data_IF_646349526531
#
_entry.id   IF_646349526531
#
_cell.length_a   1.000
_cell.length_b   1.000
_cell.length_c   1.000
_cell.angle_alpha   90.00
_cell.angle_beta   90.00
_cell.angle_gamma   90.00
#
_symmetry.space_group_name_H-M   'P 1'
#
loop_
_entity.id
_entity.type
_entity.pdbx_description
1 polymer ?
#
# COMPACT_ATOMS: atom_id res chain seq x y z
N UNK A 1 7.48 -15.20 -15.84
CA UNK A 1 6.00 -15.20 -16.83
C UNK A 1 6.15 -13.84 -17.13
N UNK A 2 5.70 -13.82 -18.34
CA UNK A 2 5.55 -12.28 -19.28
C UNK A 2 4.45 -11.50 -18.41
N UNK A 3 4.51 -10.47 -18.07
CA UNK A 3 3.40 -9.75 -17.33
C UNK A 3 2.61 -8.69 -18.03
N UNK A 4 1.30 -8.95 -18.33
CA UNK A 4 0.33 -8.52 -19.43
C UNK A 4 0.35 -6.97 -18.91
N UNK A 5 0.72 -6.33 -19.88
CA UNK A 5 -0.30 -5.09 -19.26
C UNK A 5 -1.50 -4.33 -20.46
N UNK A 6 -2.16 -3.04 -19.60
CA UNK A 6 -3.09 -2.98 -20.57
C UNK A 6 -2.79 -2.75 -21.76
N UNK A 7 -2.11 -2.60 -22.87
CA UNK A 7 -1.95 -2.46 -24.14
C UNK A 7 -1.60 -3.32 -24.56
N UNK A 8 -1.23 -4.73 -24.00
CA UNK A 8 -0.86 -5.66 -24.70
C UNK A 8 -2.12 -6.88 -24.86
N UNK A 9 -3.52 -6.46 -24.41
CA UNK A 9 -5.03 -7.11 -24.38
C UNK A 9 -5.63 -5.76 -25.37
N UNK A 10 -6.44 -6.63 -25.80
CA UNK A 10 -7.61 -6.48 -26.95
C UNK A 10 -8.64 -5.74 -25.92
N UNK A 11 -8.80 -4.50 -25.73
CA UNK A 11 -9.84 -3.67 -24.69
C UNK A 11 -10.93 -3.03 -25.58
N UNK A 12 -11.25 -2.97 -26.65
CA UNK A 12 -11.74 -2.10 -27.38
C UNK A 12 -12.97 -2.44 -27.60
N UNK A 13 -14.11 -1.69 -27.57
CA UNK A 13 -15.62 -1.98 -27.41
C UNK A 13 -15.64 -2.79 -26.64
N UNK A 14 -14.87 -3.51 -25.58
CA UNK A 14 -15.18 -4.12 -24.59
C UNK A 14 -15.71 -3.85 -23.35
N UNK A 15 -16.44 -4.76 -22.55
CA UNK A 15 -16.23 -4.51 -21.09
C UNK A 15 -15.47 -4.43 -20.10
N UNK A 16 -15.38 -3.56 -19.57
CA UNK A 16 -13.50 -3.49 -19.07
C UNK A 16 -14.02 -3.42 -17.41
N UNK A 17 -13.22 -4.14 -16.88
CA UNK A 17 -13.45 -3.66 -15.13
C UNK A 17 -12.28 -3.42 -14.49
N UNK A 18 -12.40 -2.68 -14.00
CA UNK A 18 -10.83 -2.07 -13.66
C UNK A 18 -10.67 -1.51 -12.60
N UNK A 19 -10.28 -2.88 -11.59
CA UNK A 19 -9.66 -2.54 -10.16
C UNK A 19 -9.45 -1.67 -10.05
N UNK A 20 -9.59 -0.77 -8.52
CA UNK A 20 -8.44 0.29 -8.42
C UNK A 20 -8.71 0.56 -6.34
N UNK A 21 -8.05 1.40 -6.56
CA UNK A 21 -7.61 1.91 -5.06
C UNK A 21 -7.95 3.54 -4.36
N UNK A 22 -9.25 3.37 -4.60
CA UNK A 22 -10.45 4.47 -3.81
C UNK A 22 -10.32 4.62 -2.67
N UNK A 23 -9.73 3.45 -1.89
CA UNK A 23 -9.56 4.41 -0.19
C UNK A 23 -9.70 5.34 -0.21
N UNK A 24 -9.93 6.57 -0.14
CA UNK A 24 -9.85 8.03 -0.14
C UNK A 24 -10.03 8.17 1.37
N UNK A 25 -9.69 8.99 2.30
CA UNK A 25 -9.56 9.85 2.99
C UNK A 25 -11.22 11.12 3.25
N UNK A 26 -12.23 10.84 3.64
CA UNK A 26 -13.40 11.43 3.91
C UNK A 26 -13.07 12.25 5.00
N UNK A 27 -14.06 13.73 4.86
CA UNK A 27 -13.82 14.66 5.92
C UNK A 27 -15.21 14.33 6.80
N UNK A 28 -15.33 15.31 7.92
CA UNK A 28 -16.57 15.00 8.60
C UNK A 28 -17.96 15.35 7.80
N UNK A 29 -18.45 15.61 6.84
CA UNK A 29 -20.04 16.05 5.94
C UNK A 29 -19.06 14.21 4.62
N UNK A 30 -18.47 13.79 4.62
CA UNK A 30 -18.45 12.58 4.27
C UNK A 30 -17.89 12.81 2.52
N UNK A 31 -17.36 14.39 2.25
CA UNK A 31 -16.74 14.85 1.09
C UNK A 31 -15.06 14.30 1.16
N UNK A 32 -14.96 14.02 0.02
CA UNK A 32 -13.47 13.53 -0.67
C UNK A 32 -11.99 15.03 0.13
N UNK A 33 -11.33 14.94 1.01
CA UNK A 33 -10.47 15.41 1.64
C UNK A 33 -9.35 15.12 0.58
N UNK A 34 -8.52 14.27 0.12
CA UNK A 34 -7.56 14.16 -0.92
C UNK A 34 -8.18 13.15 -1.74
N UNK A 35 -8.10 13.35 -3.36
CA UNK A 35 -8.25 12.58 -4.74
C UNK A 35 -7.20 12.12 -5.43
N UNK A 36 -5.77 12.28 -5.15
CA UNK A 36 -4.84 11.69 -5.14
C UNK A 36 -4.93 10.40 -6.09
N UNK A 37 -5.59 9.56 -5.41
CA UNK A 37 -5.97 8.09 -5.58
C UNK A 37 -7.05 7.64 -6.95
N UNK A 38 -7.73 8.78 -7.14
CA UNK A 38 -8.37 8.62 -7.83
C UNK A 38 -7.78 9.41 -9.34
N UNK A 39 -7.11 10.69 -9.07
CA UNK A 39 -6.23 10.95 -10.19
C UNK A 39 -4.96 9.96 -10.48
N UNK A 40 -4.50 9.57 -9.99
CA UNK A 40 -3.60 8.43 -10.37
C UNK A 40 -4.09 7.15 -11.21
N UNK A 41 -5.43 6.68 -11.27
CA UNK A 41 -5.63 6.04 -12.62
C UNK A 41 -6.51 6.61 -13.79
N UNK A 42 -6.62 8.07 -13.80
CA UNK A 42 -6.78 8.60 -14.76
C UNK A 42 -6.32 8.12 -16.18
N UNK A 43 -5.28 8.07 -16.54
CA UNK A 43 -4.29 7.48 -17.41
C UNK A 43 -5.03 6.03 -18.01
N UNK A 44 -5.81 5.18 -17.49
CA UNK A 44 -5.83 3.88 -17.36
C UNK A 44 -7.33 4.27 -17.94
N UNK A 45 -7.84 4.94 -16.85
CA UNK A 45 -9.56 5.16 -17.72
C UNK A 45 -9.45 6.06 -18.67
N UNK A 46 -8.68 6.88 -18.87
CA UNK A 46 -8.85 7.65 -20.60
C UNK A 46 -8.47 6.78 -21.70
N UNK A 47 -7.38 5.96 -21.66
CA UNK A 47 -6.86 5.26 -22.27
C UNK A 47 -7.86 4.45 -22.83
N UNK A 48 -8.64 3.34 -21.77
CA UNK A 48 -10.00 2.70 -22.31
C UNK A 48 -11.42 3.53 -23.10
N UNK A 49 -11.52 4.59 -22.55
CA UNK A 49 -12.68 5.60 -23.03
C UNK A 49 -11.77 5.86 -24.49
N UNK A 50 -10.46 5.98 -24.94
CA UNK A 50 -9.82 6.64 -26.17
C UNK A 50 -10.65 5.30 -27.12
N UNK A 51 -10.52 3.79 -26.09
CA UNK A 51 -10.82 2.65 -27.11
C UNK A 51 -11.87 2.35 -27.08
N UNK A 52 -13.24 2.83 -27.01
CA UNK A 52 -14.61 2.99 -26.85
C UNK A 52 -14.77 1.57 -26.03
N UNK A 53 -14.34 1.60 -24.60
CA UNK A 53 -14.97 0.60 -23.84
C UNK A 53 -15.91 0.60 -22.51
N UNK A 54 -16.61 0.14 -22.43
CA UNK A 54 -17.84 0.23 -21.34
C UNK A 54 -16.92 -0.03 -20.18
N UNK A 55 -16.46 1.10 -19.21
CA UNK A 55 -15.77 0.65 -18.38
C UNK A 55 -16.21 0.78 -16.98
N UNK A 56 -15.72 -0.48 -16.44
CA UNK A 56 -16.74 -0.76 -14.88
C UNK A 56 -15.53 -0.81 -14.06
N UNK A 57 -16.08 0.29 -13.34
CA UNK A 57 -15.09 0.74 -12.11
C UNK A 57 -15.64 0.13 -10.39
N UNK A 58 -14.41 -0.38 -9.90
CA UNK A 58 -14.87 -1.87 -8.45
C UNK A 58 -13.76 -0.83 -7.76
N UNK A 59 -14.16 -1.20 -6.76
CA UNK A 59 -12.92 -0.44 -5.32
C UNK A 59 -13.58 -1.01 -4.35
N UNK A 60 -12.94 -0.57 -2.58
CA UNK A 60 -13.29 -0.64 -1.74
C UNK A 60 -13.05 0.91 -1.23
N UNK A 61 -13.67 1.01 0.01
CA UNK A 61 -13.81 1.98 0.67
C UNK A 61 -14.28 1.91 2.02
N UNK A 62 -13.06 2.59 3.18
CA UNK A 62 -13.47 1.71 4.44
C UNK A 62 -12.94 0.43 4.76
N UNK A 63 -13.54 -0.09 6.24
CA UNK A 63 -13.91 -1.22 6.52
C UNK A 63 -15.10 -1.90 6.98
N UNK A 64 -16.29 -2.06 6.07
CA UNK A 64 -17.76 -2.07 6.23
C UNK A 64 -17.87 -3.44 6.75
N UNK A 65 -16.80 -4.37 7.17
CA UNK A 65 -17.18 -5.73 7.81
C UNK A 65 -18.28 -6.39 7.05
N UNK A 66 -18.06 -6.35 5.68
CA UNK A 66 -18.86 -7.11 4.78
C UNK A 66 -20.65 -6.30 4.77
N UNK A 67 -21.45 -5.24 5.35
CA UNK A 67 -22.38 -4.84 5.65
C UNK A 67 -22.45 -3.54 4.76
N UNK A 68 -23.44 -3.48 4.10
CA UNK A 68 -24.16 -1.31 3.40
C UNK A 68 -23.51 -0.87 4.80
N UNK A 69 -22.99 0.29 4.58
CA UNK A 69 -22.64 1.01 5.80
C UNK A 69 -23.06 2.60 4.36
N UNK A 70 -24.19 3.31 4.58
CA UNK A 70 -23.89 4.69 3.52
C UNK A 70 -22.40 5.27 4.00
N UNK A 71 -21.71 5.47 5.46
CA UNK A 71 -20.75 5.98 4.92
C UNK A 71 -19.30 5.48 4.19
N UNK A 72 -19.89 4.66 4.05
CA UNK A 72 -18.40 3.48 3.13
C UNK A 72 -18.60 3.94 1.09
N UNK A 73 -20.46 4.15 1.25
CA UNK A 73 -20.45 4.36 -0.26
C UNK A 73 -19.49 4.67 -1.22
N UNK A 74 -19.32 4.53 -2.65
CA UNK A 74 -17.85 5.32 -3.20
C UNK A 74 -19.22 5.83 -4.16
N UNK A 75 -20.15 6.64 -3.47
CA UNK A 75 -21.24 7.72 -4.19
C UNK A 75 -20.27 8.84 -4.36
N UNK A 76 -19.84 9.42 -3.47
CA UNK A 76 -18.19 10.76 -3.56
C UNK A 76 -17.48 10.45 -4.55
N UNK A 77 -17.05 9.08 -4.64
CA UNK A 77 -16.12 8.66 -5.72
C UNK A 77 -16.49 9.26 -6.80
N UNK A 78 -17.64 8.02 -7.41
CA UNK A 78 -18.52 8.06 -8.52
C UNK A 78 -18.17 9.64 -8.98
N UNK A 79 -19.10 10.90 -8.06
CA UNK A 79 -19.33 12.59 -8.08
C UNK A 79 -17.92 12.63 -8.67
N UNK A 80 -16.55 12.62 -8.14
CA UNK A 80 -15.66 13.38 -8.02
C UNK A 80 -14.80 12.39 -9.33
N UNK A 81 -15.08 11.81 -9.82
CA UNK A 81 -14.30 11.37 -11.00
C UNK A 81 -15.45 11.64 -12.50
N UNK A 82 -16.72 11.78 -11.85
CA UNK A 82 -17.53 12.76 -13.12
C UNK A 82 -17.04 14.02 -13.36
N UNK A 83 -16.58 14.79 -12.11
CA UNK A 83 -15.95 15.99 -12.08
C UNK A 83 -14.58 16.18 -12.80
N UNK A 84 -13.50 14.79 -12.93
CA UNK A 84 -12.68 14.74 -13.60
C UNK A 84 -12.73 14.29 -15.10
N UNK A 85 -13.86 13.44 -15.40
CA UNK A 85 -13.75 13.06 -17.24
C UNK A 85 -15.00 14.04 -17.66
N UNK A 86 -15.84 15.09 -16.97
CA UNK A 86 -16.79 15.95 -17.44
C UNK A 86 -17.56 15.25 -18.30
N UNK A 87 -17.51 16.13 -19.60
CA UNK A 87 -18.43 15.76 -20.87
C UNK A 87 -17.97 14.85 -22.04
N UNK A 88 -16.15 14.36 -21.07
CA UNK A 88 -15.70 13.19 -22.03
C UNK A 88 -16.43 11.81 -21.65
N UNK A 89 -17.52 11.12 -20.38
CA UNK A 89 -17.85 10.84 -20.21
C UNK A 89 -19.09 10.42 -19.22
N UNK A 90 -20.19 9.90 -19.21
CA UNK A 90 -21.15 9.77 -18.66
C UNK A 90 -20.64 8.72 -17.35
N UNK A 91 -20.98 9.46 -16.14
CA UNK A 91 -20.26 8.10 -15.47
C UNK A 91 -21.49 8.14 -13.62
N UNK A 92 -21.91 6.50 -14.26
CA UNK A 92 -23.11 6.01 -13.82
C UNK A 92 -22.96 5.72 -12.32
N UNK A 93 -23.40 6.15 -10.97
CA UNK A 93 -23.47 4.81 -10.27
C UNK A 93 -24.02 4.05 -9.59
N UNK A 94 -23.78 2.63 -9.50
CA UNK A 94 -25.04 1.35 -9.34
C UNK A 94 -24.97 1.45 -7.76
N UNK A 95 -25.99 0.77 -7.47
CA UNK A 95 -26.34 0.53 -6.32
C UNK A 95 -25.93 -0.66 -5.13
N UNK A 96 -25.52 -1.73 -5.93
CA UNK A 96 -24.62 -2.72 -5.69
C UNK A 96 -23.53 -3.22 -7.09
N UNK A 97 -22.48 -4.27 -6.37
CA UNK A 97 -21.04 -4.77 -6.78
C UNK A 97 -21.47 -6.25 -8.04
N UNK A 98 -22.83 -6.76 -7.46
CA UNK A 98 -23.26 -7.94 -8.05
C UNK A 98 -24.89 -8.12 -8.65
N UNK A 99 -25.16 -9.25 -9.47
CA UNK A 99 -26.23 -9.13 -9.48
C UNK A 99 -27.03 -8.94 -10.88
N UNK A 100 -28.32 -9.51 -10.78
CA UNK A 100 -28.98 -8.94 -12.40
C UNK A 100 -28.89 -7.79 -12.89
N UNK A 101 -29.20 -6.80 -11.95
CA UNK A 101 -29.92 -5.48 -12.05
C UNK A 101 -28.52 -4.73 -12.42
N UNK A 102 -27.30 -5.31 -12.02
CA UNK A 102 -26.16 -4.75 -12.42
C UNK A 102 -25.69 -5.09 -13.59
N UNK A 103 -25.61 -6.48 -13.71
CA UNK A 103 -25.40 -6.92 -15.39
C UNK A 103 -26.50 -6.04 -16.49
N UNK A 104 -27.83 -5.89 -15.94
CA UNK A 104 -28.81 -5.17 -17.15
C UNK A 104 -28.13 -3.80 -17.21
N UNK A 105 -27.70 -3.00 -15.96
CA UNK A 105 -27.23 -1.77 -16.52
C UNK A 105 -26.15 -1.60 -17.14
N UNK A 106 -25.28 -2.37 -16.93
CA UNK A 106 -23.60 -2.36 -17.75
C UNK A 106 -24.21 -2.84 -19.24
N UNK A 107 -25.03 -3.66 -19.34
CA UNK A 107 -25.49 -4.21 -20.75
C UNK A 107 -26.23 -2.75 -21.40
N UNK A 108 -26.71 -2.03 -20.63
CA UNK A 108 -27.48 -1.05 -21.34
C UNK A 108 -26.38 0.75 -21.36
N UNK A 109 -25.60 0.35 -20.62
CA UNK A 109 -24.20 1.23 -21.17
C UNK A 109 -23.97 1.50 -22.69
N UNK A 110 -23.93 2.96 -22.76
CA UNK A 110 -22.84 2.92 -24.44
C UNK A 110 -21.62 3.02 -24.06
N UNK A 111 -21.07 2.72 -25.07
CA UNK A 111 -19.65 2.63 -25.65
C UNK A 111 -18.54 3.89 -25.22
N UNK A 112 -18.21 4.02 -24.02
CA UNK A 112 -17.69 5.25 -23.73
C UNK A 112 -18.15 5.51 -22.28
N UNK A 113 -18.84 5.33 -21.56
CA UNK A 113 -19.50 5.53 -20.39
C UNK A 113 -18.48 4.96 -19.63
N UNK A 114 -18.72 5.43 -17.86
CA UNK A 114 -18.35 4.72 -16.68
C UNK A 114 -18.80 4.58 -16.09
N UNK A 115 -19.44 2.75 -15.47
CA UNK A 115 -19.87 2.51 -14.01
C UNK A 115 -19.01 2.42 -12.94
N UNK A 116 -19.62 3.06 -11.86
CA UNK A 116 -18.36 2.48 -10.79
C UNK A 116 -19.70 2.06 -9.49
N UNK A 117 -18.61 0.74 -9.60
CA UNK A 117 -19.81 -0.23 -8.45
C UNK A 117 -19.88 -0.05 -7.04
N UNK A 118 -20.87 -0.35 -6.40
CA UNK A 118 -20.61 0.03 -4.64
C UNK A 118 -19.49 -0.91 -4.32
N UNK A 119 -19.23 -0.41 -3.34
CA UNK A 119 -18.15 -0.69 -2.41
C UNK A 119 -18.04 -1.95 -2.16
N UNK A 120 -17.05 -2.98 -3.15
CA UNK A 120 -16.70 -4.25 -2.80
C UNK A 120 -16.89 -5.18 -1.76
N UNK A 121 -16.88 -4.50 -0.42
CA UNK A 121 -16.11 -5.18 1.09
C UNK A 121 -17.89 -4.92 2.11
N UNK A 122 -19.00 -4.39 0.51
CA UNK A 122 -20.34 -4.66 1.42
C UNK A 122 -20.47 -6.39 1.29
N UNK A 123 -19.84 -6.83 0.23
CA UNK A 123 -19.71 -8.47 0.07
C UNK A 123 -18.78 -9.45 1.61
N UNK A 124 -19.17 -10.14 2.10
CA UNK A 124 -18.23 -10.90 2.78
C UNK A 124 -17.13 -11.64 1.95
N UNK A 125 -17.78 -12.06 0.63
CA UNK A 125 -17.29 -12.77 -0.29
C UNK A 125 -15.92 -12.12 -0.49
N UNK A 126 -16.15 -10.47 -0.80
CA UNK A 126 -14.94 -9.75 -1.16
C UNK A 126 -13.53 -10.56 -0.37
N UNK A 127 -13.66 -10.66 0.47
CA UNK A 127 -12.37 -10.25 1.75
C UNK A 127 -12.25 -11.88 2.08
N UNK A 128 -13.02 -12.84 1.73
CA UNK A 128 -12.66 -14.22 2.05
C UNK A 128 -12.12 -14.96 0.68
N UNK A 129 -12.12 -14.54 -0.48
CA UNK A 129 -12.09 -14.57 -1.73
C UNK A 129 -12.83 -15.90 -2.11
N UNK A 130 -14.00 -15.28 -2.30
CA UNK A 130 -15.01 -16.33 -2.40
C UNK A 130 -15.30 -16.50 -4.01
N UNK A 131 -15.01 -17.82 -4.40
CA UNK A 131 -14.85 -18.23 -6.04
C UNK A 131 -16.13 -17.67 -6.58
N UNK A 132 -17.46 -17.74 -5.75
CA UNK A 132 -18.75 -17.60 -6.63
C UNK A 132 -18.77 -16.40 -6.60
N UNK A 133 -18.47 -14.89 -5.31
CA UNK A 133 -18.50 -14.13 -5.77
C UNK A 133 -17.64 -13.43 -6.38
N UNK A 134 -16.35 -14.28 -6.66
CA UNK A 134 -15.36 -13.44 -8.28
C UNK A 134 -15.75 -14.10 -9.53
N UNK A 135 -16.66 -15.11 -9.55
CA UNK A 135 -17.37 -15.87 -10.65
C UNK A 135 -18.50 -14.57 -11.16
N UNK A 136 -19.35 -14.36 -10.06
CA UNK A 136 -20.04 -13.22 -10.62
C UNK A 136 -19.43 -11.76 -10.63
N UNK A 137 -18.57 -11.35 -9.77
CA UNK A 137 -17.98 -10.03 -10.99
C UNK A 137 -17.06 -10.06 -12.23
N UNK A 138 -16.63 -11.32 -12.00
CA UNK A 138 -16.33 -11.66 -13.83
C UNK A 138 -17.00 -11.63 -14.93
N UNK A 139 -18.43 -12.21 -14.24
CA UNK A 139 -19.54 -12.28 -15.46
C UNK A 139 -19.88 -11.07 -15.71
N UNK A 140 -19.52 -9.63 -15.80
CA UNK A 140 -19.73 -8.24 -16.07
C UNK A 140 -18.59 -7.88 -16.44
N UNK A 141 -17.40 -8.11 -16.50
CA UNK A 141 -16.98 -8.26 -17.75
C UNK A 141 -16.43 -8.98 -18.64
N UNK A 142 -15.93 -8.19 -19.91
CA UNK A 142 -14.92 -9.44 -20.79
C UNK A 142 -13.56 -9.25 -20.67
N UNK A 143 -12.90 -8.10 -20.00
CA UNK A 143 -11.44 -8.23 -19.55
C UNK A 143 -11.45 -7.42 -18.31
N UNK A 144 -10.34 -7.83 -17.26
CA UNK A 144 -10.28 -7.30 -15.78
C UNK A 144 -8.69 -6.50 -16.31
N UNK A 145 -8.99 -4.98 -15.31
CA UNK A 145 -7.38 -4.82 -15.57
C UNK A 145 -7.42 -4.30 -14.04
N UNK A 146 -6.38 -5.21 -13.11
CA UNK A 146 -5.72 -4.41 -12.09
C UNK A 146 -5.20 -3.08 -12.08
N UNK A 147 -5.11 -2.22 -11.15
CA UNK A 147 -4.34 -1.35 -11.24
C UNK A 147 -4.57 -0.58 -10.26
N UNK A 148 -4.63 -1.36 -8.90
CA UNK A 148 -5.02 -1.37 -7.64
C UNK A 148 -3.56 -1.71 -6.69
N UNK A 149 -2.44 -1.11 -6.44
CA UNK A 149 -0.85 -1.67 -6.54
C UNK A 149 -0.98 -2.01 -4.82
N UNK A 150 -1.74 -0.96 -4.25
CA UNK A 150 -2.09 -0.83 -3.02
C UNK A 150 -1.97 -2.17 -2.11
N UNK A 151 -3.19 -2.34 -3.21
CA UNK A 151 -4.21 -3.84 -2.52
C UNK A 151 -3.47 -5.33 -2.95
N UNK A 152 -2.27 -5.15 -3.62
CA UNK A 152 -1.93 -6.08 -4.56
C UNK A 152 -1.22 -7.41 -3.43
N UNK A 153 -0.99 -7.30 -2.10
CA UNK A 153 -0.55 -7.86 -1.09
C UNK A 153 -2.17 -8.76 -0.26
N UNK A 154 -3.18 -8.24 -0.92
CA UNK A 154 -4.29 -8.76 -0.48
C UNK A 154 -5.17 -10.73 -1.31
N UNK A 155 -5.26 -11.49 -0.26
CA UNK A 155 -6.15 -12.25 -1.10
C UNK A 155 -7.34 -11.89 -1.03
N UNK A 156 -7.86 -10.91 -1.36
CA UNK A 156 -9.29 -10.62 -2.01
C UNK A 156 -10.06 -10.99 -3.39
N UNK A 157 -11.54 -11.15 -3.49
CA UNK A 157 -11.93 -11.98 -4.83
C UNK A 157 -12.07 -11.00 -6.08
N UNK A 158 -11.55 -10.03 -6.08
CA UNK A 158 -11.25 -8.93 -6.75
C UNK A 158 -9.58 -8.31 -7.25
N UNK A 159 -8.71 -9.20 -6.08
CA UNK A 159 -7.10 -8.38 -6.84
C UNK A 159 -6.90 -10.44 -7.54
N UNK A 160 -7.25 -11.54 -6.86
CA UNK A 160 -7.05 -12.69 -7.47
C UNK A 160 -7.97 -13.49 -7.82
N UNK A 161 -8.87 -13.62 -7.52
CA UNK A 161 -10.51 -14.66 -7.76
C UNK A 161 -10.58 -14.33 -8.98
N UNK A 162 -11.04 -13.15 -9.60
CA UNK A 162 -11.41 -12.67 -10.88
C UNK A 162 -10.77 -13.39 -12.56
N UNK A 163 -9.15 -12.94 -11.81
CA UNK A 163 -8.32 -13.34 -12.92
C UNK A 163 -8.42 -14.75 -13.02
N UNK A 164 -9.28 -15.60 -12.74
CA UNK A 164 -9.30 -17.23 -12.74
C UNK A 164 -9.82 -17.06 -14.15
N UNK A 165 -11.56 -16.32 -14.17
CA UNK A 165 -12.47 -16.19 -15.23
C UNK A 165 -12.21 -15.49 -16.47
N UNK A 166 -11.61 -14.17 -16.33
CA UNK A 166 -11.51 -13.65 -17.65
C UNK A 166 -10.13 -13.39 -17.78
N UNK A 167 -9.61 -13.10 -19.20
CA UNK A 167 -8.29 -12.27 -19.59
C UNK A 167 -8.07 -11.01 -18.80
N UNK A 168 -6.89 -10.87 -17.94
CA UNK A 168 -6.82 -10.17 -16.89
C UNK A 168 -4.88 -9.01 -17.66
N UNK A 169 -4.94 -8.10 -17.32
CA UNK A 169 -3.61 -6.85 -17.32
C UNK A 169 -3.59 -6.30 -16.15
N UNK A 170 -2.46 -5.60 -15.92
CA UNK A 170 -2.04 -4.19 -15.31
C UNK A 170 -2.37 -3.24 -15.96
N UNK A 171 -2.99 -2.32 -15.05
CA UNK A 171 -3.04 -0.86 -15.74
C UNK A 171 -1.78 -0.16 -15.55
N UNK A 172 -2.36 1.13 -16.40
CA UNK A 172 -1.00 1.98 -15.78
C UNK A 172 -0.14 2.06 -15.17
N UNK A 173 -1.19 2.70 -13.62
CA UNK A 173 -0.79 2.75 -12.59
C UNK A 173 -0.18 1.58 -12.01
N UNK A 174 -0.45 0.18 -11.95
CA UNK A 174 0.09 -0.99 -11.54
C UNK A 174 1.63 -1.27 -11.70
N UNK A 175 1.53 -0.99 -13.99
CA UNK A 175 2.66 -0.95 -14.14
C UNK A 175 3.94 -0.12 -14.05
N UNK A 176 3.46 1.26 -13.56
CA UNK A 176 4.62 2.12 -13.29
C UNK A 176 5.16 2.04 -12.23
N UNK A 177 4.19 1.69 -11.01
CA UNK A 177 4.65 0.45 -9.51
C UNK A 177 5.66 -0.53 -9.82
N UNK A 178 4.92 -0.98 -10.42
CA UNK A 178 5.98 -3.05 -11.00
C UNK A 178 7.35 -1.83 -11.39
N UNK A 179 6.82 -1.17 -12.60
CA UNK A 179 8.71 -1.09 -13.30
C UNK A 179 9.31 0.01 -12.45
N UNK A 180 9.13 0.55 -11.62
CA UNK A 180 9.56 1.72 -10.97
C UNK A 180 10.45 -0.01 -9.46
N UNK A 181 9.61 -0.78 -9.07
CA UNK A 181 9.99 -1.24 -7.87
C UNK A 181 11.03 -2.27 -8.31
N UNK A 182 11.39 -2.82 -9.55
CA UNK A 182 11.89 -3.44 -10.78
C UNK A 182 13.30 -3.10 -10.49
N UNK A 183 13.07 -1.63 -11.21
CA UNK A 183 14.88 -1.08 -10.91
C UNK A 183 14.52 -1.04 -9.81
N UNK A 184 14.37 -0.36 -8.71
CA UNK A 184 14.63 -0.24 -7.39
C UNK A 184 15.82 -2.01 -6.85
N UNK A 185 14.72 -2.54 -6.92
CA UNK A 185 15.30 -3.89 -6.61
C UNK A 185 16.01 -4.51 -7.33
N UNK A 186 16.04 -4.67 -8.65
CA UNK A 186 16.88 -5.74 -9.00
C UNK A 186 17.86 -4.91 -10.38
N UNK A 187 17.86 -3.93 -10.73
CA UNK A 187 18.65 -3.01 -11.24
C UNK A 187 19.13 -1.49 -11.25
N UNK A 188 19.45 -1.38 -9.28
CA UNK A 188 19.08 0.09 -8.57
C UNK A 188 20.58 1.01 -9.25
N UNK A 189 20.79 2.27 -9.66
CA UNK A 189 21.48 2.99 -9.74
C UNK A 189 22.01 2.66 -8.31
N UNK A 190 23.15 2.74 -7.88
CA UNK A 190 23.83 2.75 -6.52
C UNK A 190 24.85 4.09 -6.44
N UNK A 191 24.92 4.70 -5.37
CA UNK A 191 24.87 3.41 -4.23
C UNK A 191 22.67 3.12 -3.94
N UNK A 192 22.64 2.25 -3.63
CA UNK A 192 21.07 2.15 -3.16
C UNK A 192 20.71 1.59 -1.93
N UNK A 193 19.72 2.42 -1.32
CA UNK A 193 19.71 2.49 0.68
C UNK A 193 18.24 2.30 0.59
N UNK A 194 18.22 1.07 1.48
CA UNK A 194 16.86 0.79 2.06
C UNK A 194 16.01 1.76 3.63
N UNK A 195 14.65 2.32 3.77
CA UNK A 195 15.00 2.40 4.52
C UNK A 195 13.61 1.69 5.24
N UNK A 196 14.02 1.02 6.24
CA UNK A 196 12.50 0.22 6.63
C UNK A 196 12.05 0.71 8.04
N UNK A 197 11.13 0.59 8.63
CA UNK A 197 10.31 0.65 10.21
C UNK A 197 9.19 0.20 9.89
N UNK A 198 8.33 -0.14 11.41
CA UNK A 198 7.35 -0.65 11.74
C UNK A 198 7.80 -1.03 13.15
N UNK A 199 6.76 -1.55 13.75
CA UNK A 199 6.49 -2.11 15.08
C UNK A 199 7.08 -3.59 15.42
N UNK A 200 7.17 -4.54 14.08
CA UNK A 200 7.46 -5.99 14.04
C UNK A 200 8.27 -6.10 13.22
N UNK A 201 9.66 -6.81 13.70
CA UNK A 201 10.44 -7.66 12.27
C UNK A 201 9.93 -8.77 12.01
N UNK A 202 9.16 -9.85 12.56
CA UNK A 202 8.31 -10.63 11.52
C UNK A 202 7.44 -10.34 10.55
N UNK A 203 7.14 -9.23 10.25
CA UNK A 203 6.53 -8.77 9.60
C UNK A 203 6.83 -8.44 8.23
N UNK A 204 8.40 -7.94 8.50
CA UNK A 204 9.71 -7.65 7.62
C UNK A 204 10.72 -8.50 7.27
N UNK A 205 10.91 -9.46 8.17
CA UNK A 205 11.96 -10.56 7.83
C UNK A 205 12.34 -10.86 6.53
N UNK A 206 11.43 -11.52 6.11
CA UNK A 206 11.55 -11.96 4.15
C UNK A 206 12.04 -10.95 3.42
N UNK A 207 11.25 -9.47 3.66
CA UNK A 207 11.86 -8.57 3.00
C UNK A 207 13.34 -7.80 3.30
N UNK A 208 13.77 -8.15 4.80
CA UNK A 208 15.20 -7.30 4.93
C UNK A 208 15.87 -8.48 4.67
N UNK A 209 15.65 -9.98 4.94
CA UNK A 209 16.23 -10.65 4.05
C UNK A 209 16.83 -10.58 2.70
N UNK A 210 15.95 -10.07 1.63
CA UNK A 210 16.16 -10.27 0.32
C UNK A 210 17.19 -8.84 -0.12
N UNK A 211 16.73 -7.47 0.79
CA UNK A 211 17.21 -6.76 0.71
C UNK A 211 18.70 -6.50 1.21
N UNK A 212 18.43 -7.04 2.36
CA UNK A 212 20.13 -7.40 2.44
C UNK A 212 21.56 -7.92 1.49
N UNK A 213 20.91 -8.75 0.51
CA UNK A 213 22.19 -9.33 -0.44
C UNK A 213 21.48 -8.65 -1.53
N UNK A 214 21.44 -7.59 -1.34
CA UNK A 214 20.84 -6.32 -3.00
C UNK A 214 20.99 -4.90 -2.21
N UNK A 215 21.08 -4.46 -1.22
CA UNK A 215 21.34 -3.07 -0.96
C UNK A 215 22.58 -2.65 -0.49
N UNK A 216 22.87 -1.51 -0.86
CA UNK A 216 24.54 -1.26 -0.14
C UNK A 216 23.90 -0.74 1.04
N UNK A 217 23.01 -0.44 1.46
CA UNK A 217 22.75 0.56 3.23
C UNK A 217 21.55 0.16 3.46
N UNK A 218 21.07 -0.34 4.84
CA UNK A 218 19.79 -0.56 5.03
C UNK A 218 20.00 0.22 5.99
N UNK A 219 18.81 0.93 6.40
CA UNK A 219 17.92 2.27 7.80
C UNK A 219 16.94 1.22 8.45
N UNK A 220 17.45 1.00 9.97
CA UNK A 220 16.34 0.22 10.58
C UNK A 220 15.61 1.64 11.46
N UNK A 221 14.16 1.64 11.28
CA UNK A 221 13.69 2.64 11.98
C UNK A 221 12.47 1.85 12.99
N UNK A 222 11.31 2.72 14.03
CA UNK A 222 10.18 2.49 14.91
C UNK A 222 11.35 1.35 15.30
N UNK A 223 9.86 1.08 16.34
CA UNK A 223 10.02 -0.11 17.29
C UNK A 223 10.32 -1.11 16.55
N UNK A 224 10.64 -1.67 15.84
CA UNK A 224 11.38 -2.91 15.21
C UNK A 224 13.06 -2.94 15.51
N UNK A 225 13.39 -1.36 15.37
CA UNK A 225 14.96 -1.26 16.02
C UNK A 225 15.48 -1.90 17.46
N UNK A 226 14.33 -1.60 18.22
CA UNK A 226 14.66 -2.42 19.72
C UNK A 226 15.00 -4.07 19.74
N UNK A 227 14.17 -4.61 18.83
CA UNK A 227 14.47 -5.85 18.55
C UNK A 227 16.04 -6.52 18.22
N UNK A 228 16.75 -5.40 17.10
CA UNK A 228 17.92 -5.02 16.95
C UNK A 228 19.04 -5.26 18.11
N UNK A 229 18.27 -3.84 18.39
CA UNK A 229 19.01 -3.52 19.42
C UNK A 229 19.62 -4.63 20.94
N UNK A 230 18.48 -5.03 21.32
CA UNK A 230 18.09 -6.14 21.98
C UNK A 230 18.89 -7.27 22.03
N UNK A 231 19.19 -7.96 20.59
CA UNK A 231 19.73 -8.66 19.99
C UNK A 231 21.53 -8.52 19.91
N UNK A 232 21.58 -7.33 20.42
CA UNK A 232 23.10 -7.28 20.33
C UNK A 232 23.36 -6.76 22.15
N UNK A 233 22.65 -7.41 23.23
CA UNK A 233 22.38 -7.30 24.55
C UNK A 233 21.98 -5.63 24.99
N UNK A 234 21.71 -4.96 24.27
CA UNK A 234 21.50 -3.98 24.86
C UNK A 234 20.33 -3.45 25.32
N UNK A 235 20.38 -2.95 26.99
CA UNK A 235 19.08 -2.48 27.23
C UNK A 235 17.93 -1.69 26.57
N UNK A 236 16.39 -1.74 26.24
CA UNK A 236 15.68 -1.01 25.56
C UNK A 236 14.57 -0.28 27.07
N UNK A 237 14.90 -0.34 27.64
CA UNK A 237 13.87 -0.04 28.71
C UNK A 237 12.05 -1.03 28.63
N UNK A 238 11.23 -0.12 28.32
CA UNK A 238 9.91 -1.03 28.47
C UNK A 238 9.63 -1.10 27.21
N UNK A 239 10.45 -0.21 26.06
CA UNK A 239 10.52 0.08 24.73
C UNK A 239 9.41 -1.84 24.28
N UNK A 240 8.72 -1.44 22.67
CA UNK A 240 8.03 -2.72 22.29
C UNK A 240 9.57 -3.30 21.22
N UNK A 241 9.26 -5.18 21.64
CA UNK A 241 10.30 -5.74 21.32
C UNK A 241 9.57 -7.23 20.96
N UNK A 242 10.33 -8.15 20.21
CA UNK A 242 9.87 -9.51 19.82
C UNK A 242 10.78 -10.38 19.99
N UNK A 243 11.10 -10.81 21.58
CA UNK A 243 12.03 -11.91 21.92
C UNK A 243 11.89 -12.88 20.93
N UNK A 244 11.45 -13.68 20.56
CA UNK A 244 10.92 -14.85 19.41
C UNK A 244 11.91 -14.45 18.35
N UNK A 245 12.38 -13.14 17.78
CA UNK A 245 13.18 -12.97 16.53
C UNK A 245 14.64 -12.94 16.98
N UNK A 246 15.13 -12.57 18.09
CA UNK A 246 16.40 -12.05 18.68
C UNK A 246 17.41 -12.65 17.83
N UNK A 247 17.36 -14.60 17.66
CA UNK A 247 18.21 -15.34 17.27
C UNK A 247 18.52 -14.81 15.56
N UNK A 248 17.07 -15.17 14.91
CA UNK A 248 16.56 -14.96 13.21
C UNK A 248 17.41 -13.18 13.45
N UNK A 249 17.11 -12.02 13.89
CA UNK A 249 17.67 -10.56 14.12
C UNK A 249 19.53 -10.91 13.50
N UNK A 250 20.04 -12.05 14.90
CA UNK A 250 21.27 -11.59 14.91
C UNK A 250 21.74 -12.59 13.24
N UNK A 251 21.17 -13.24 12.87
CA UNK A 251 21.76 -14.01 11.59
C UNK A 251 21.23 -12.98 11.08
N UNK A 252 20.50 -12.19 10.71
CA UNK A 252 20.08 -10.73 9.59
C UNK A 252 21.42 -10.26 9.89
N UNK A 253 21.74 -9.68 10.83
CA UNK A 253 23.05 -8.63 11.14
C UNK A 253 24.28 -9.70 10.85
N UNK A 254 24.74 -10.99 10.79
CA UNK A 254 25.07 -11.79 10.28
C UNK A 254 25.53 -11.68 8.28
N UNK A 255 24.15 -11.86 7.99
CA UNK A 255 23.90 -12.40 6.79
C UNK A 255 24.60 -10.47 6.17
N UNK A 256 23.87 -9.07 6.40
CA UNK A 256 24.00 -8.20 5.63
C UNK A 256 25.57 -7.84 5.92
N UNK A 257 26.41 -8.59 7.00
CA UNK A 257 27.77 -8.09 7.24
C UNK A 257 28.49 -9.02 6.52
N UNK A 258 28.19 -10.54 6.00
CA UNK A 258 28.83 -11.07 4.88
C UNK A 258 28.61 -10.64 3.44
N UNK A 259 27.50 -9.76 3.00
CA UNK A 259 26.94 -9.51 1.71
C UNK A 259 27.71 -8.04 1.56
N UNK A 260 28.62 -7.26 2.54
CA UNK A 260 29.22 -6.06 2.51
C UNK A 260 27.89 -4.92 2.63
N UNK A 261 26.36 -5.12 2.61
CA UNK A 261 25.28 -4.11 3.22
C UNK A 261 25.62 -3.63 4.54
N UNK A 262 25.81 -2.05 4.26
CA UNK A 262 25.72 -1.28 5.78
C UNK A 262 24.64 -1.45 6.58
N UNK A 263 24.25 -2.04 7.71
CA UNK A 263 22.86 -2.01 8.73
C UNK A 263 23.21 -0.75 9.52
N UNK A 264 22.69 0.48 9.44
CA UNK A 264 22.46 1.27 10.35
C UNK A 264 20.91 1.05 11.42
N UNK A 265 21.54 1.06 12.22
CA UNK A 265 20.33 1.32 13.55
C UNK A 265 20.72 2.57 14.53
N UNK A 266 19.26 3.46 14.89
CA UNK A 266 19.79 4.19 15.93
C UNK A 266 20.90 4.38 16.74
N UNK A 267 21.10 5.51 17.01
CA UNK A 267 22.08 6.15 17.87
C UNK A 267 21.90 6.63 19.25
N UNK A 268 20.17 6.82 19.18
CA UNK A 268 19.58 7.84 20.22
C UNK A 268 18.29 7.92 20.17
N UNK A 269 17.62 8.49 21.00
CA UNK A 269 15.43 7.94 21.34
C UNK A 269 15.18 9.38 21.93
N UNK A 270 14.05 9.42 21.43
CA UNK A 270 13.42 10.37 22.15
C UNK A 270 12.38 9.16 22.98
N UNK A 271 12.46 9.20 24.54
CA UNK A 271 11.95 8.50 25.60
C UNK A 271 10.84 9.19 26.26
N UNK A 272 9.77 8.34 26.72
CA UNK A 272 8.92 8.55 27.67
C UNK A 272 8.74 7.92 29.21
N UNK A 273 7.93 8.23 29.89
CA UNK A 273 7.89 7.61 31.20
C UNK A 273 6.70 6.50 30.52
N UNK A 274 5.74 7.24 29.72
CA UNK A 274 4.69 6.59 28.90
C UNK A 274 3.95 7.00 27.82
N UNK A 275 3.64 6.47 27.15
CA UNK A 275 3.00 6.80 26.14
C UNK A 275 1.87 7.32 25.65
N UNK A 276 1.77 8.92 26.16
CA UNK A 276 0.64 9.99 26.90
C UNK A 276 1.42 11.39 26.06
N UNK A 277 0.62 11.91 25.01
CA UNK A 277 1.07 13.13 24.58
C UNK A 277 2.02 14.49 25.59
N UNK A 278 1.12 14.12 26.57
CA UNK A 278 1.75 15.45 27.98
C UNK A 278 2.97 14.34 29.00
N UNK A 279 3.61 13.12 28.10
CA UNK A 279 4.79 12.58 29.32
C UNK A 279 5.49 13.72 28.97
N UNK A 280 6.35 13.43 29.97
CA UNK A 280 7.78 14.20 30.11
C UNK A 280 8.88 13.05 29.21
N UNK A 281 9.69 13.99 28.02
CA UNK A 281 10.25 13.01 27.36
C UNK A 281 11.42 13.76 26.96
N UNK A 282 12.63 12.85 27.13
CA UNK A 282 13.97 13.45 27.02
C UNK A 282 14.78 12.78 25.86
N UNK A 283 16.05 13.13 25.43
CA UNK A 283 16.81 12.23 24.66
C UNK A 283 18.14 11.86 25.10
N UNK A 284 17.94 10.35 25.23
CA UNK A 284 19.06 9.62 25.34
C UNK A 284 20.01 8.61 24.25
N UNK A 285 21.16 8.87 24.47
CA UNK A 285 22.18 7.55 23.82
C UNK A 285 21.08 6.18 23.85
N UNK A 286 21.72 5.10 22.46
CA UNK A 286 20.80 4.18 22.74
C UNK A 286 21.11 2.91 24.14
N UNK A 287 22.11 3.20 24.97
CA UNK A 287 23.08 2.94 25.86
C UNK A 287 22.20 2.86 27.13
N UNK A 288 21.53 4.27 26.78
CA UNK A 288 21.04 5.11 28.14
C UNK A 288 19.46 4.60 28.76
N UNK A 289 19.28 4.08 27.49
CA UNK A 289 17.19 3.94 27.90
C UNK A 289 17.36 3.53 29.15
N UNK A 290 16.04 4.31 30.13
CA UNK A 290 16.25 4.33 31.39
C UNK A 290 15.22 2.64 31.24
N UNK A 291 15.06 1.81 32.34
CA UNK A 291 14.55 0.88 32.54
C UNK A 291 12.59 1.07 32.49
N UNK A 292 12.44 2.03 33.01
CA UNK A 292 10.85 2.38 33.17
C UNK A 292 10.54 3.14 32.05
N UNK A 293 11.25 3.13 31.40
CA UNK A 293 10.62 4.22 30.16
C UNK A 293 10.61 3.49 28.77
N UNK A 294 9.67 4.21 27.91
CA UNK A 294 8.92 3.91 26.77
C UNK A 294 10.69 4.88 25.50
N UNK A 295 10.90 4.30 24.31
CA UNK A 295 11.73 4.87 23.51
C UNK A 295 10.40 4.93 22.52
N UNK A 296 10.39 6.03 21.99
CA UNK A 296 9.14 6.49 21.13
C UNK A 296 9.43 6.94 19.76
N UNK A 297 10.64 7.93 19.51
CA UNK A 297 11.26 7.94 18.21
C UNK A 297 12.91 8.21 18.18
N UNK A 298 13.18 8.19 17.04
CA UNK A 298 14.66 8.72 16.50
C UNK A 298 15.09 10.20 17.44
N UNK A 299 16.11 10.04 18.02
CA UNK A 299 16.95 11.49 18.51
C UNK A 299 17.15 11.87 17.24
N UNK A 300 18.12 13.42 17.45
CA UNK A 300 18.93 14.43 16.77
C UNK A 300 19.75 13.43 16.19
N UNK A 301 20.72 12.51 17.11
CA UNK A 301 22.08 12.38 15.98
C UNK A 301 21.62 11.21 15.66
N UNK A 302 20.75 10.47 15.28
CA UNK A 302 19.93 9.37 14.26
C UNK A 302 19.67 9.91 13.13
N UNK A 303 18.89 10.69 13.17
CA UNK A 303 18.45 11.91 12.20
C UNK A 303 19.83 12.15 11.67
N UNK A 304 20.96 12.67 11.99
CA UNK A 304 22.15 13.29 11.23
C UNK A 304 22.39 11.87 10.74
N UNK A 305 22.82 11.02 11.26
CA UNK A 305 23.40 10.08 10.90
C UNK A 305 22.45 8.85 9.59
N UNK A 306 21.73 8.78 10.08
CA UNK A 306 20.21 8.62 9.00
C UNK A 306 20.90 9.48 7.45
N UNK A 307 20.71 10.95 7.82
CA UNK A 307 20.62 11.69 6.40
C UNK A 307 22.09 11.55 5.87
N UNK A 308 23.05 11.75 6.52
CA UNK A 308 24.92 11.19 5.72
C UNK A 308 24.51 10.08 5.38
N UNK A 309 24.05 8.83 5.91
CA UNK A 309 24.00 7.52 5.39
C UNK A 309 22.61 7.90 3.83
N UNK A 310 22.23 8.64 3.89
CA UNK A 310 21.18 8.98 2.69
C UNK A 310 21.83 10.11 1.57
N UNK A 311 22.62 10.64 2.09
CA UNK A 311 23.12 12.03 1.07
C UNK A 311 24.38 11.15 -0.20
N UNK A 312 24.54 10.50 -0.23
CA UNK A 312 25.36 9.57 -1.62
C UNK A 312 24.32 9.00 -2.71
N UNK A 313 23.22 8.51 -2.05
CA UNK A 313 21.78 7.57 -2.19
C UNK A 313 21.77 7.83 -3.89
N UNK A 314 21.77 7.23 -5.04
CA UNK A 314 21.55 6.86 -6.13
C UNK A 314 19.78 6.13 -6.12
N UNK A 315 19.23 5.39 -5.64
CA UNK A 315 18.21 5.00 -5.48
C UNK A 315 18.02 4.84 -3.86
N UNK A 316 16.46 4.99 -3.53
CA UNK A 316 16.05 5.01 -2.13
C UNK A 316 14.63 4.02 -2.30
N UNK A 317 14.66 3.19 -1.51
CA UNK A 317 13.68 2.39 -1.45
C UNK A 317 13.14 2.61 0.20
N UNK A 318 11.98 3.44 0.32
CA UNK A 318 11.18 3.60 1.52
C UNK A 318 10.30 2.74 1.61
N UNK A 319 10.07 1.69 2.91
CA UNK A 319 9.38 1.22 3.25
C UNK A 319 9.09 1.65 4.94
N UNK A 320 8.71 2.47 5.73
CA UNK A 320 8.35 2.58 6.49
C UNK A 320 6.98 3.67 7.06
N UNK A 321 6.09 3.23 7.78
CA UNK A 321 4.89 4.18 8.20
C UNK A 321 5.81 5.10 9.11
N UNK A 322 5.08 6.57 8.60
CA UNK A 322 5.09 7.81 9.69
C UNK A 322 4.42 7.37 11.10
N UNK A 323 5.54 8.14 11.47
CA UNK A 323 4.91 7.51 13.11
C UNK A 323 3.80 8.62 13.62
N UNK A 324 2.66 8.11 14.32
CA UNK A 324 1.55 9.22 14.50
C UNK A 324 2.04 10.50 15.46
N UNK A 325 3.26 9.92 15.92
CA UNK A 325 3.71 11.13 17.23
C UNK A 325 4.14 12.76 16.29
N UNK A 326 4.93 11.91 15.27
CA UNK A 326 5.47 13.42 14.04
C UNK A 326 4.43 14.06 14.01
N UNK A 327 3.15 14.36 13.83
CA UNK A 327 1.94 14.85 13.49
C UNK A 327 1.51 15.86 14.76
N UNK A 328 1.98 15.46 16.01
CA UNK A 328 1.06 16.33 16.92
C UNK A 328 1.89 17.16 17.97
N UNK A 329 3.61 17.53 17.53
CA UNK A 329 4.45 18.34 17.95
C UNK A 329 4.94 19.74 17.04
N UNK A 330 4.27 19.53 15.84
CA UNK A 330 4.75 20.50 14.59
C UNK A 330 3.56 21.52 14.91
#
# INVERSE_FOLDING_TARGET
>A
MDKLFIKDIDVRKKRVMVRTDYNVPLDEDGNISDDTRIRATLPTINYLLDEDAKVIIVSHLGRPEGKANPKYSLKPVARRLQGFLKERAHVIMADDCIGSKIKKQIDEMHYGDVIVLENLRFSPGEEKNDPSFAKELASLCDVFIQDAFGNCHRKHASMIGVDDFVPSAAGFLLRKEIDYLEKAVNNPMRPVVAVLGGAKVSDKIKIIENLAKKMDKILIGGAMAFTFLKAQSYSIGQSLVEDSMLDVVRNLMDISKRNGTKLYLPVDFVVAEKFDSRAETKVVPFQEIPEKWIALDIGPATTKLFTEALQDAKTILWNSPIPEFVNKTA
#
